data_IF_044067444558
#
_entry.id   IF_044067444558
#
_cell.length_a   1.000
_cell.length_b   1.000
_cell.length_c   1.000
_cell.angle_alpha   90.00
_cell.angle_beta   90.00
_cell.angle_gamma   90.00
#
_symmetry.space_group_name_H-M   'P 1'
#
loop_
_entity.id
_entity.type
_entity.pdbx_description
1 polymer ?
#
# COMPACT_ATOMS: atom_id res chain seq x y z
N UNK A 1 4.93 -21.04 3.72
CA UNK A 1 3.93 -20.09 2.28
C UNK A 1 3.45 -18.93 3.21
N UNK A 2 3.95 -18.93 4.61
CA UNK A 2 3.08 -17.62 5.15
C UNK A 2 4.25 -16.38 5.71
N UNK A 3 5.63 -17.20 5.47
CA UNK A 3 6.83 -16.19 4.97
C UNK A 3 6.63 -15.31 4.13
N UNK A 4 6.68 -16.13 2.95
CA UNK A 4 6.67 -15.94 1.40
C UNK A 4 5.20 -14.62 1.20
N UNK A 5 4.16 -14.74 2.11
CA UNK A 5 3.08 -13.91 2.07
C UNK A 5 2.99 -12.67 2.77
N UNK A 6 3.80 -12.71 3.77
CA UNK A 6 4.14 -12.10 4.70
C UNK A 6 5.28 -10.97 4.03
N UNK A 7 6.13 -11.40 3.11
CA UNK A 7 6.92 -10.58 2.30
C UNK A 7 6.36 -9.79 0.96
N UNK A 8 5.58 -10.61 0.33
CA UNK A 8 4.80 -10.18 -0.94
C UNK A 8 3.73 -9.21 -0.04
N UNK A 9 3.21 -9.29 0.61
CA UNK A 9 2.13 -8.28 1.61
C UNK A 9 3.13 -7.01 2.07
N UNK A 10 4.40 -6.77 2.36
CA UNK A 10 5.27 -5.75 2.85
C UNK A 10 5.44 -5.50 1.67
N UNK A 11 6.28 -5.89 0.51
CA UNK A 11 6.32 -5.81 -0.72
C UNK A 11 5.62 -4.83 -1.44
N UNK A 12 4.61 -5.29 -1.44
CA UNK A 12 3.03 -4.46 -2.04
C UNK A 12 3.00 -3.35 -1.25
N UNK A 13 2.52 -2.81 -0.02
CA UNK A 13 2.81 -2.06 1.13
C UNK A 13 3.85 -0.73 1.08
N UNK A 14 4.92 -1.41 1.14
CA UNK A 14 6.38 -0.78 0.50
C UNK A 14 5.90 0.09 -0.93
N UNK A 15 5.59 -0.38 -2.10
CA UNK A 15 5.40 0.08 -3.43
C UNK A 15 4.35 0.84 -3.56
N UNK A 16 3.15 0.53 -2.70
CA UNK A 16 1.98 1.43 -2.78
C UNK A 16 2.31 2.65 -1.76
N UNK A 17 3.57 2.83 -0.91
CA UNK A 17 3.93 4.23 -0.27
C UNK A 17 4.84 5.06 -1.18
N UNK A 18 5.53 4.03 -2.08
CA UNK A 18 6.37 4.97 -2.49
C UNK A 18 5.14 5.72 -3.76
N UNK A 19 4.75 5.24 -4.15
CA UNK A 19 3.63 5.52 -5.16
C UNK A 19 3.25 6.32 -4.92
N UNK A 20 2.39 6.44 -3.31
CA UNK A 20 2.04 7.92 -2.22
C UNK A 20 3.04 8.81 -2.37
N UNK A 21 3.58 8.86 -2.16
CA UNK A 21 5.20 9.78 -1.63
C UNK A 21 5.36 10.78 -3.02
N UNK A 22 5.53 9.76 -4.24
CA UNK A 22 5.27 10.84 -5.91
C UNK A 22 4.16 11.25 -5.88
N UNK A 23 3.23 10.95 -5.69
CA UNK A 23 1.89 11.59 -5.93
C UNK A 23 2.02 12.87 -5.11
N UNK A 24 1.79 12.85 -3.56
CA UNK A 24 2.54 13.67 -2.65
C UNK A 24 3.39 14.85 -3.23
N UNK A 25 4.53 14.56 -3.39
CA UNK A 25 5.93 15.30 -4.11
C UNK A 25 5.07 16.10 -5.34
N UNK A 26 4.28 15.70 -6.42
CA UNK A 26 3.93 16.02 -7.85
C UNK A 26 2.50 16.89 -7.78
N UNK A 27 1.52 16.70 -5.99
CA UNK A 27 0.42 17.87 -5.43
C UNK A 27 1.16 18.92 -5.07
N UNK A 28 2.35 18.94 -4.17
CA UNK A 28 3.17 20.05 -3.79
C UNK A 28 3.70 20.70 -4.81
N UNK A 29 4.21 20.15 -5.80
CA UNK A 29 4.49 21.08 -6.57
C UNK A 29 3.51 22.01 -7.85
N UNK A 30 2.05 21.13 -7.57
CA UNK A 30 1.59 21.86 -8.83
C UNK A 30 1.00 23.32 -7.94
N UNK A 31 1.04 23.50 -6.53
CA UNK A 31 0.89 24.48 -6.09
C UNK A 31 1.65 25.49 -6.03
N UNK A 32 3.10 25.59 -6.91
CA UNK A 32 3.92 26.79 -7.56
C UNK A 32 3.66 27.16 -8.86
N UNK A 33 2.42 26.41 -9.20
CA UNK A 33 2.04 27.36 -10.81
C UNK A 33 2.77 26.98 -11.76
N UNK A 34 4.19 26.11 -11.71
CA UNK A 34 5.33 25.78 -13.03
C UNK A 34 5.11 24.51 -14.01
N UNK A 35 3.88 24.08 -13.40
CA UNK A 35 3.51 22.71 -14.39
C UNK A 35 2.08 22.81 -13.88
N UNK A 36 1.28 22.30 -15.61
CA UNK A 36 0.10 22.14 -15.39
C UNK A 36 -0.29 20.64 -15.11
N UNK A 37 -0.18 20.43 -13.20
CA UNK A 37 -0.39 19.01 -12.89
C UNK A 37 -1.93 18.73 -12.66
N UNK A 38 -2.56 17.65 -13.34
CA UNK A 38 -3.92 17.36 -13.43
C UNK A 38 -4.22 16.49 -12.02
N UNK A 39 -4.51 17.50 -10.90
CA UNK A 39 -4.83 17.26 -9.51
C UNK A 39 -5.76 15.80 -9.53
N UNK A 40 -6.75 15.81 -10.82
CA UNK A 40 -8.01 15.21 -10.42
C UNK A 40 -7.19 13.29 -11.26
N UNK A 41 -6.71 13.30 -12.07
CA UNK A 41 -5.53 12.36 -12.19
C UNK A 41 -4.85 11.82 -11.05
N UNK A 42 -4.04 12.71 -10.38
CA UNK A 42 -3.14 12.72 -9.50
C UNK A 42 -4.28 12.12 -7.98
N UNK A 43 -5.09 12.24 -7.98
CA UNK A 43 -6.09 11.82 -6.77
C UNK A 43 -6.96 10.47 -6.92
N UNK A 44 -7.11 10.14 -8.31
CA UNK A 44 -7.44 8.50 -8.50
C UNK A 44 -5.87 8.05 -8.29
N UNK A 45 -4.63 8.21 -8.22
CA UNK A 45 -3.31 7.83 -8.42
C UNK A 45 -3.17 7.12 -6.52
N UNK A 46 -3.54 8.49 -5.81
CA UNK A 46 -3.90 8.25 -4.49
C UNK A 46 -4.73 7.19 -4.11
N UNK A 47 -6.08 7.36 -4.92
CA UNK A 47 -7.49 6.58 -4.35
C UNK A 47 -6.50 4.89 -4.50
N UNK A 48 -5.95 4.63 -6.18
CA UNK A 48 -5.53 3.33 -6.43
C UNK A 48 -4.95 2.88 -5.32
N UNK A 49 -3.45 3.90 -5.08
CA UNK A 49 -2.03 3.26 -3.65
C UNK A 49 -3.03 3.00 -3.09
N UNK A 50 -3.69 4.03 -2.16
CA UNK A 50 -4.17 3.36 -0.67
C UNK A 50 -5.20 1.75 -1.00
N UNK A 51 -6.09 1.84 -1.94
CA UNK A 51 -6.64 0.35 -2.51
C UNK A 51 -5.49 -0.52 -2.57
N UNK A 52 -4.78 -0.49 -2.85
CA UNK A 52 -3.41 -1.36 -3.38
C UNK A 52 -2.69 -2.06 -1.81
N UNK A 53 -2.33 -0.48 -1.14
CA UNK A 53 -1.84 -1.11 0.54
C UNK A 53 -2.80 -1.94 1.39
N UNK A 54 -3.72 -1.11 1.22
CA UNK A 54 -5.18 -2.16 2.08
C UNK A 54 -5.57 -3.58 1.75
N UNK A 55 -5.28 -3.88 0.52
CA UNK A 55 -5.49 -5.52 -0.23
C UNK A 55 -4.12 -6.23 0.27
N UNK A 56 -2.81 -5.17 -0.50
CA UNK A 56 -1.24 -5.84 0.79
C UNK A 56 -1.27 -6.31 2.05
N UNK A 57 -2.24 -4.96 3.01
CA UNK A 57 -2.05 -5.18 4.39
C UNK A 57 -2.98 -6.36 4.72
N UNK A 58 -4.29 -6.42 4.24
CA UNK A 58 -4.94 -7.74 4.30
C UNK A 58 -4.63 -9.14 4.10
N UNK A 59 -3.87 -8.87 3.30
CA UNK A 59 -2.60 -10.50 3.15
C UNK A 59 -2.13 -10.84 3.76
N UNK A 60 -1.44 -9.62 4.70
CA UNK A 60 -0.62 -9.93 5.81
C UNK A 60 -1.42 -10.11 7.00
N UNK A 61 -2.52 -9.73 7.51
CA UNK A 61 -3.30 -9.88 8.19
C UNK A 61 -3.87 -11.53 8.18
N UNK A 62 -4.18 -11.89 7.12
CA UNK A 62 -4.58 -13.48 7.04
C UNK A 62 -3.52 -13.92 6.99
N UNK A 63 -2.37 -13.68 6.48
CA UNK A 63 -1.10 -14.36 6.92
C UNK A 63 -1.00 -14.79 8.52
N UNK A 64 -1.05 -13.82 8.99
CA UNK A 64 -1.01 -13.83 10.85
C UNK A 64 -1.81 -14.52 11.19
N UNK A 65 -3.08 -14.44 11.47
CA UNK A 65 -4.11 -15.42 11.58
C UNK A 65 -4.21 -16.19 10.89
N UNK A 66 -3.42 -17.16 10.14
CA UNK A 66 -3.38 -18.77 9.72
C UNK A 66 -2.47 -19.17 11.06
N UNK A 67 -1.18 -18.32 10.85
CA UNK A 67 -0.12 -18.66 12.12
C UNK A 67 -0.74 -18.87 13.35
N UNK A 68 -1.49 -18.03 13.41
CA UNK A 68 -1.97 -17.51 15.10
C UNK A 68 -3.27 -18.98 15.05
N UNK A 69 -3.35 -19.18 14.21
CA UNK A 69 -4.86 -20.79 14.34
C UNK A 69 -4.32 -21.80 14.33
N UNK A 70 -2.62 -21.81 13.64
CA UNK A 70 -2.11 -22.99 13.87
C UNK A 70 -0.83 -22.70 15.31
N UNK A 71 -0.71 -22.15 15.99
CA UNK A 71 -0.59 -22.12 16.91
C UNK A 71 -1.68 -22.55 18.29
N UNK A 72 -2.98 -21.73 18.21
CA UNK A 72 -3.80 -21.92 19.07
C UNK A 72 -4.34 -23.57 19.07
N UNK A 73 -4.06 -23.96 17.97
CA UNK A 73 -4.11 -25.49 17.90
C UNK A 73 -3.31 -26.71 18.70
N UNK A 74 -2.17 -26.19 18.50
CA UNK A 74 -0.58 -26.85 19.19
C UNK A 74 -0.86 -26.51 20.97
N UNK A 75 -0.82 -25.17 21.66
CA UNK A 75 -1.35 -25.74 22.99
C UNK A 75 -2.61 -25.77 23.50
#
# INVERSE_FOLDING_TARGET
>A
MTMTSLALGASGMHRASDRLDASATRIARSGTDLEGVDLAREMVGILEAKTSFSASAKVVTTADQMSKSLLDILV
#
